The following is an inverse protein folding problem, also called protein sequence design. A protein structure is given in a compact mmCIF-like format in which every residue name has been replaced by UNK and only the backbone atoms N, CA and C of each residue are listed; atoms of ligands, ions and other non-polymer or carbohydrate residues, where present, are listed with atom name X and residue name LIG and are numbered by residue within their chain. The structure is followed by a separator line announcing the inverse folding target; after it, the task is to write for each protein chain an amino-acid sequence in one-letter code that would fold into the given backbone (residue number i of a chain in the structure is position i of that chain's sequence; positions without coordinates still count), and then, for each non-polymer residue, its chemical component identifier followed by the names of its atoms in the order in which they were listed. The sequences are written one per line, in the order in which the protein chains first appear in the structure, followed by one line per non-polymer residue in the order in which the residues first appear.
data_IF_525341498720
#
_entry.id   IF_525341498720
#
_cell.length_a   1.000
_cell.length_b   1.000
_cell.length_c   1.000
_cell.angle_alpha   90.00
_cell.angle_beta   90.00
_cell.angle_gamma   90.00
#
_symmetry.space_group_name_H-M   'P 1'
#
loop_
_entity.id
_entity.type
_entity.pdbx_description
1 polymer ?
#
# COMPACT_ATOMS: atom_id res chain seq x y z
N UNK A 1 25.10 -5.00 -25.81
CA UNK A 1 23.76 -5.31 -25.96
C UNK A 1 23.23 -5.24 -24.55
N UNK A 2 22.02 -4.59 -24.68
CA UNK A 2 21.66 -3.64 -24.19
C UNK A 2 21.53 -4.60 -22.60
N UNK A 3 21.80 -3.68 -21.37
CA UNK A 3 20.93 -3.72 -20.20
C UNK A 3 19.75 -2.80 -20.32
N UNK A 4 18.63 -3.66 -20.71
CA UNK A 4 17.43 -2.14 -20.52
C UNK A 4 16.26 -3.28 -19.98
N UNK A 5 16.43 -2.75 -18.31
CA UNK A 5 15.16 -2.54 -17.14
C UNK A 5 15.73 -1.91 -15.84
N UNK A 6 15.48 -0.20 -15.97
CA UNK A 6 15.31 0.68 -14.81
C UNK A 6 14.60 0.71 -14.69
N UNK A 7 13.85 0.04 -13.23
CA UNK A 7 12.71 0.36 -12.47
C UNK A 7 12.94 1.27 -11.11
N UNK A 8 13.31 2.38 -11.34
CA UNK A 8 13.26 3.39 -10.21
C UNK A 8 12.59 4.25 -10.00
N UNK A 9 11.09 3.73 -10.12
CA UNK A 9 10.15 4.91 -9.80
C UNK A 9 9.22 4.99 -8.20
N UNK A 10 9.61 4.37 -7.77
CA UNK A 10 8.85 4.02 -6.65
C UNK A 10 10.16 4.61 -5.47
N UNK A 11 11.62 4.59 -5.34
CA UNK A 11 12.30 4.35 -4.71
C UNK A 11 12.49 6.06 -4.06
N UNK A 12 12.31 6.63 -5.11
CA UNK A 12 12.55 8.37 -4.86
C UNK A 12 11.34 8.66 -3.84
N UNK A 13 9.88 8.27 -3.97
CA UNK A 13 8.99 8.52 -3.34
C UNK A 13 9.10 8.07 -1.68
N UNK A 14 9.51 6.76 -1.52
CA UNK A 14 10.31 6.44 -0.47
C UNK A 14 11.29 7.26 0.08
N UNK A 15 12.28 7.56 -0.37
CA UNK A 15 13.38 8.49 0.32
C UNK A 15 13.38 9.59 0.59
N UNK A 16 11.58 10.22 -0.38
CA UNK A 16 11.07 11.49 0.19
C UNK A 16 10.53 11.51 1.23
N UNK A 17 9.65 10.48 1.44
CA UNK A 17 8.90 9.96 2.81
C UNK A 17 9.84 10.21 4.06
N UNK A 18 10.48 9.46 4.33
CA UNK A 18 11.48 9.32 4.86
C UNK A 18 12.39 11.22 5.70
N UNK A 19 12.02 12.26 4.32
CA UNK A 19 12.53 13.30 4.87
C UNK A 19 11.26 14.13 5.07
N UNK A 20 10.34 14.11 5.21
CA UNK A 20 8.96 14.57 5.77
C UNK A 20 8.47 14.65 7.22
N UNK A 21 9.00 12.53 7.27
CA UNK A 21 8.73 11.99 8.73
C UNK A 21 9.29 12.96 9.73
N UNK A 22 8.57 14.31 10.37
CA UNK A 22 8.91 14.98 11.38
C UNK A 22 8.49 14.03 12.73
N UNK A 23 9.41 14.04 13.41
CA UNK A 23 8.78 13.08 15.07
C UNK A 23 8.09 14.39 15.80
N UNK A 24 6.87 13.92 16.30
CA UNK A 24 6.15 14.51 16.81
C UNK A 24 5.42 15.79 16.56
N UNK A 25 4.24 15.36 16.14
CA UNK A 25 2.89 16.23 16.41
C UNK A 25 1.56 14.97 17.07
N UNK A 26 1.57 14.74 17.82
CA UNK A 26 0.12 13.80 17.90
C UNK A 26 -1.15 15.04 18.32
N UNK A 27 -1.75 14.77 16.88
CA UNK A 27 -2.90 15.02 16.75
C UNK A 27 -3.95 14.05 17.36
N UNK A 28 -4.52 14.70 18.02
CA UNK A 28 -5.90 13.53 18.87
C UNK A 28 -6.72 13.27 17.59
N UNK A 29 -6.41 13.90 16.29
CA UNK A 29 -7.64 13.30 15.18
C UNK A 29 -7.04 12.15 14.68
N UNK A 30 -6.20 11.24 15.23
CA UNK A 30 -5.46 10.06 14.88
C UNK A 30 -6.26 9.22 14.86
N UNK A 31 -7.18 8.67 14.78
CA UNK A 31 -8.22 7.59 14.92
C UNK A 31 -9.28 7.97 13.87
N UNK A 32 -9.08 9.12 12.97
CA UNK A 32 -10.09 8.83 11.73
C UNK A 32 -9.67 8.97 10.80
N UNK A 33 -8.58 8.38 10.33
CA UNK A 33 -7.59 7.71 9.39
C UNK A 33 -6.88 6.50 9.43
N UNK A 34 -7.83 5.47 9.79
CA UNK A 34 -6.89 3.81 10.12
C UNK A 34 -6.12 4.02 8.30
N UNK A 35 -6.19 3.99 7.29
CA UNK A 35 -5.48 3.79 6.05
C UNK A 35 -4.50 4.33 6.20
N UNK A 36 -4.47 5.71 6.45
CA UNK A 36 -3.40 6.42 6.22
C UNK A 36 -2.34 6.34 7.59
N UNK A 37 -2.97 5.72 8.48
CA UNK A 37 -1.94 5.73 9.81
C UNK A 37 -1.46 4.15 9.46
N UNK A 38 -1.93 3.15 8.69
CA UNK A 38 -1.14 1.63 8.41
C UNK A 38 -0.58 2.13 7.32
N UNK A 39 -0.67 2.80 6.38
CA UNK A 39 0.08 3.36 4.97
C UNK A 39 1.56 3.76 5.49
N UNK A 40 1.38 4.91 6.72
CA UNK A 40 2.77 5.11 6.69
C UNK A 40 3.50 4.08 7.53
N UNK A 41 2.73 2.99 8.71
CA UNK A 41 3.41 1.98 9.27
C UNK A 41 4.24 1.11 8.28
N UNK A 42 3.67 0.68 7.35
CA UNK A 42 4.30 -0.29 6.20
C UNK A 42 5.01 0.39 5.67
N UNK A 43 5.31 1.69 4.86
CA UNK A 43 6.11 2.57 4.63
C UNK A 43 7.96 2.24 5.21
N UNK A 44 7.53 2.81 6.44
CA UNK A 44 8.29 2.58 7.61
C UNK A 44 9.17 0.93 7.71
N UNK A 45 8.30 -0.38 7.71
CA UNK A 45 8.69 -1.09 7.40
C UNK A 45 9.60 -1.55 6.32
N UNK A 46 8.80 -1.38 4.65
CA UNK A 46 9.32 -1.82 3.43
C UNK A 46 10.66 -0.52 3.74
N UNK A 47 10.80 0.82 4.05
CA UNK A 47 12.21 1.58 4.41
C UNK A 47 13.19 0.47 4.79
N UNK A 48 13.04 0.45 5.89
CA UNK A 48 13.86 -0.83 7.20
C UNK A 48 14.01 -2.41 6.20
N UNK A 49 12.91 -2.73 5.55
CA UNK A 49 13.05 -3.74 4.73
C UNK A 49 14.53 -4.17 3.62
N UNK A 50 14.34 -3.21 3.32
CA UNK A 50 15.43 -1.82 2.09
C UNK A 50 16.57 -2.47 2.36
N UNK A 51 17.13 -1.77 3.56
CA UNK A 51 18.20 -2.09 4.26
C UNK A 51 18.90 -3.14 4.43
N UNK A 52 18.05 -4.07 4.95
CA UNK A 52 18.65 -5.50 5.78
C UNK A 52 18.70 -6.80 4.35
N UNK A 53 17.44 -6.73 3.35
CA UNK A 53 17.42 -7.53 2.11
C UNK A 53 17.71 -7.69 1.19
N UNK A 54 18.74 -6.15 0.75
CA UNK A 54 20.15 -6.43 -0.53
C UNK A 54 18.51 -6.35 -1.86
N UNK A 55 17.56 -5.77 -1.56
CA UNK A 55 16.65 -5.41 -2.80
C UNK A 55 16.09 -6.51 -3.93
N UNK A 56 14.87 -7.72 -3.67
CA UNK A 56 14.07 -7.79 -4.45
C UNK A 56 13.04 -8.39 -3.91
N UNK A 57 11.91 -7.21 -3.34
CA UNK A 57 10.20 -7.20 -3.25
C UNK A 57 9.83 -6.64 -4.50
N UNK A 58 9.36 -8.08 -5.46
CA UNK A 58 8.65 -8.16 -6.41
C UNK A 58 7.01 -8.41 -6.14
N UNK A 59 6.53 -8.52 -5.30
CA UNK A 59 5.52 -8.60 -4.48
C UNK A 59 5.47 -7.59 -3.41
N UNK A 60 5.01 -7.08 -3.05
CA UNK A 60 4.22 -6.13 -1.70
C UNK A 60 3.24 -5.54 -1.52
N UNK A 61 2.59 -5.00 -0.22
CA UNK A 61 1.08 -4.76 -0.23
C UNK A 61 1.25 -3.34 0.21
N UNK A 62 0.70 -2.36 -0.41
CA UNK A 62 0.35 -1.05 0.28
C UNK A 62 -1.03 -0.34 0.51
N UNK A 63 -1.73 0.01 1.33
CA UNK A 63 -2.59 0.49 1.48
C UNK A 63 -3.59 1.31 0.59
N UNK A 64 -4.24 0.97 -0.14
CA UNK A 64 -4.91 1.94 -0.67
C UNK A 64 -5.99 3.09 -0.08
N UNK A 65 -5.34 4.01 -0.05
CA UNK A 65 -6.25 5.43 0.99
C UNK A 65 -6.93 6.35 -0.18
N UNK A 66 -8.14 6.35 0.30
CA UNK A 66 -8.71 7.55 0.13
C UNK A 66 -7.91 8.90 0.11
N UNK A 67 -8.74 9.71 -0.03
CA UNK A 67 -8.05 11.61 0.22
C UNK A 67 -8.57 11.87 2.04
N UNK A 68 -9.71 11.29 2.50
CA UNK A 68 -9.91 11.12 3.86
C UNK A 68 -9.39 10.24 4.41
N UNK A 69 -8.18 9.21 4.29
CA UNK A 69 -7.54 8.59 4.34
C UNK A 69 -7.69 7.16 5.17
N UNK A 70 -9.34 7.15 4.57
CA UNK A 70 -10.46 5.53 4.70
C UNK A 70 -10.02 4.62 3.48
N UNK A 71 -10.01 3.44 3.76
CA UNK A 71 -10.02 2.37 2.60
C UNK A 71 -10.47 2.98 1.24
N UNK A 72 -9.89 2.79 0.19
CA UNK A 72 -10.67 2.37 -0.81
C UNK A 72 -11.32 1.03 -0.78
N UNK A 73 -12.18 0.45 -1.18
CA UNK A 73 -12.72 -0.61 -0.98
C UNK A 73 -12.42 -2.04 -1.81
N UNK A 74 -11.32 -1.70 -3.10
CA UNK A 74 -10.22 -2.66 -3.41
C UNK A 74 -8.78 -2.05 -3.01
N UNK A 75 -8.55 -3.20 -2.27
CA UNK A 75 -7.13 -3.15 -2.25
C UNK A 75 -6.71 -4.44 -3.12
N UNK A 76 -5.16 -3.99 -3.23
CA UNK A 76 -4.30 -4.48 -4.25
C UNK A 76 -2.89 -4.53 -3.80
N UNK A 77 -2.19 -6.15 -3.98
CA UNK A 77 -0.50 -6.26 -3.88
C UNK A 77 -0.18 -5.73 -4.95
N UNK A 78 0.83 -4.83 -5.06
CA UNK A 78 1.71 -4.19 -5.87
C UNK A 78 2.76 -5.42 -6.49
N UNK A 79 2.79 -5.51 -7.77
CA UNK A 79 3.64 -6.49 -8.57
C UNK A 79 4.79 -5.74 -9.43
N UNK A 80 6.05 -5.78 -9.46
CA UNK A 80 6.37 -5.43 -10.25
C UNK A 80 7.38 -6.21 -11.07
N UNK A 81 6.92 -7.33 -10.97
CA UNK A 81 7.16 -8.21 -12.32
C UNK A 81 6.01 -8.70 -13.59
N UNK A 82 5.57 -7.69 -13.43
CA UNK A 82 3.93 -7.69 -14.71
C UNK A 82 2.85 -8.52 -14.48
N UNK A 83 2.88 -9.42 -13.83
CA UNK A 83 1.65 -9.81 -13.46
C UNK A 83 0.46 -9.50 -12.22
N UNK A 84 -0.90 -9.57 -12.71
CA UNK A 84 -1.58 -8.70 -11.59
C UNK A 84 -1.24 -9.32 -10.57
N UNK A 85 -1.10 -8.33 -9.23
CA UNK A 85 -1.05 -8.22 -8.33
C UNK A 85 -2.36 -9.04 -7.68
N UNK A 86 -2.41 -9.86 -6.67
CA UNK A 86 -3.65 -10.49 -5.62
C UNK A 86 -4.41 -9.24 -5.34
N UNK A 87 -5.33 -9.44 -5.09
CA UNK A 87 -6.89 -8.00 -4.79
C UNK A 87 -7.67 -8.56 -4.30
N UNK A 88 -8.67 -7.84 -3.23
CA UNK A 88 -9.34 -8.15 -2.82
C UNK A 88 -10.44 -6.80 -2.19
N UNK A 89 -11.66 -7.38 -1.40
CA UNK A 89 -12.24 -5.96 -1.04
C UNK A 89 -12.24 -5.77 0.41
N UNK A 90 -12.63 -4.98 0.56
CA UNK A 90 -12.30 -4.09 2.12
C UNK A 90 -13.46 -3.23 2.93
N UNK A 91 -13.77 -3.38 4.33
CA UNK A 91 -15.08 -2.46 4.31
C UNK A 91 -13.61 -1.18 4.83
N UNK A 92 -14.24 -0.12 4.10
CA UNK A 92 -13.55 1.42 4.16
C UNK A 92 -13.49 2.19 5.36
N UNK A 93 -13.79 1.97 6.44
CA UNK A 93 -14.02 2.19 7.69
C UNK A 93 -12.47 1.38 8.54
N UNK A 94 -12.73 0.04 8.25
CA UNK A 94 -11.91 -0.41 8.79
C UNK A 94 -10.90 -1.35 8.20
N UNK A 95 -10.51 -1.20 6.84
CA UNK A 95 -9.55 -2.08 6.36
C UNK A 95 -9.86 -3.81 6.51
N UNK A 96 -11.17 -4.04 6.97
CA UNK A 96 -11.30 -5.85 6.89
C UNK A 96 -11.85 -5.95 5.62
N UNK A 97 -10.71 -7.10 5.86
CA UNK A 97 -11.11 -8.11 4.35
C UNK A 97 -12.60 -8.58 4.30
N UNK A 98 -13.63 -8.57 3.12
CA UNK A 98 -14.35 -9.25 2.96
C UNK A 98 -14.15 -10.61 2.30
N UNK A 99 -14.39 -11.91 3.31
CA UNK A 99 -14.29 -13.37 2.83
C UNK A 99 -14.15 -13.57 1.27
N UNK A 100 -13.60 -14.02 0.53
CA UNK A 100 -14.04 -14.84 -0.44
C UNK A 100 -13.74 -13.83 -1.78
N UNK A 101 -13.41 -12.22 -1.64
CA UNK A 101 -13.57 -11.44 -2.46
C UNK A 101 -11.95 -11.21 -3.12
N UNK A 102 -11.04 -12.68 -2.70
CA UNK A 102 -9.36 -12.24 -3.46
C UNK A 102 -9.51 -12.84 -4.74
N UNK A 103 -8.86 -12.44 -6.01
CA UNK A 103 -8.90 -12.48 -6.85
C UNK A 103 -7.34 -12.08 -7.71
N UNK A 104 -6.65 -12.65 -8.87
CA UNK A 104 -5.66 -12.06 -9.27
C UNK A 104 -6.89 -10.76 -10.67
N UNK A 105 -6.16 -9.51 -10.31
CA UNK A 105 -6.63 -8.52 -10.79
C UNK A 105 -8.16 -8.07 -10.29
N UNK A 106 -9.12 -7.50 -10.65
CA UNK A 106 -10.60 -7.11 -10.18
C UNK A 106 -11.22 -7.44 -10.05
N UNK A 107 -11.64 -7.36 -8.02
CA UNK A 107 -12.72 -8.34 -7.38
C UNK A 107 -14.27 -7.71 -7.54
N UNK A 108 -14.07 -6.71 -8.68
CA UNK A 108 -15.46 -6.17 -8.62
C UNK A 108 -16.11 -5.36 -7.21
N UNK A 109 -15.81 -4.66 -6.39
CA UNK A 109 -15.42 -4.90 -5.35
C UNK A 109 -17.50 -3.95 -4.79
N UNK A 110 -18.21 -3.38 -5.91
CA UNK A 110 -19.45 -2.57 -6.27
C UNK A 110 -20.45 -3.78 -5.32
N UNK A 111 -20.66 -5.01 -5.91
CA UNK A 111 -21.27 -5.99 -5.69
C UNK A 111 -21.59 -6.07 -4.24
N UNK A 112 -20.49 -5.72 -2.78
CA UNK A 112 -20.74 -6.03 -1.63
C UNK A 112 -21.05 -5.22 -1.24
N UNK A 113 -21.83 -3.57 -1.61
CA UNK A 113 -21.82 -2.09 -1.09
C UNK A 113 -23.42 -2.47 -1.31
N UNK A 114 -23.55 -2.79 -2.22
CA UNK A 114 -25.35 -2.95 -2.60
C UNK A 114 -26.60 -2.31 -1.51
#
# INVERSE_FOLDING_TARGET
MEMTQEPPTLWNTVSNYNSIRTPGITDVNSWKRPCQQELHTVLDRLAQDQETAGGSLYRFYLPNCDRSGLYHSKQCEASLDGEPGLCWCVYPQSGRKIPGSEVRGDPDCQQYFQ
#
